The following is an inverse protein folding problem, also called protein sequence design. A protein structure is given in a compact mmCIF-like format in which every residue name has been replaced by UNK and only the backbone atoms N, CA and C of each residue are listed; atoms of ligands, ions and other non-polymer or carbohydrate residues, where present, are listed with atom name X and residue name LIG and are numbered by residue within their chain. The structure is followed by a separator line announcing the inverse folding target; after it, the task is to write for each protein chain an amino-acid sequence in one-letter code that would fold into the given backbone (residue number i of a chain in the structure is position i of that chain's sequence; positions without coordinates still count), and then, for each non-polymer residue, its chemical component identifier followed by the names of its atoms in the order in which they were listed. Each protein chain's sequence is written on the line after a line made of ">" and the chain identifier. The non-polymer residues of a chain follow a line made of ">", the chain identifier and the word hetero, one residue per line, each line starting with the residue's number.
data_IF_067681752087
#
_entry.id   IF_067681752087
#
_cell.length_a   1.000
_cell.length_b   1.000
_cell.length_c   1.000
_cell.angle_alpha   90.00
_cell.angle_beta   90.00
_cell.angle_gamma   90.00
#
_symmetry.space_group_name_H-M   'P 1'
#
loop_
_entity.id
_entity.type
_entity.pdbx_description
1 polymer ?
#
# COMPACT_ATOMS: atom_id res chain seq x y z
N UNK A 1 -1.83 15.56 -20.07
CA UNK A 1 -0.37 15.05 -19.05
C UNK A 1 -0.34 13.70 -19.21
N UNK A 2 1.14 13.42 -19.21
CA UNK A 2 1.56 12.18 -19.91
C UNK A 2 2.19 11.38 -18.05
N UNK A 3 1.90 11.35 -17.96
CA UNK A 3 2.27 10.25 -16.29
C UNK A 3 3.40 9.24 -16.44
N UNK A 4 4.47 9.93 -16.20
CA UNK A 4 5.73 8.86 -16.26
C UNK A 4 5.86 7.63 -15.20
N UNK A 5 5.80 6.67 -16.06
CA UNK A 5 6.00 5.19 -15.15
C UNK A 5 6.75 4.55 -14.34
N UNK A 6 7.89 5.20 -14.62
CA UNK A 6 9.04 4.93 -13.80
C UNK A 6 8.42 5.55 -12.40
N UNK A 7 8.24 6.88 -12.57
CA UNK A 7 7.76 7.67 -11.25
C UNK A 7 6.39 7.03 -10.26
N UNK A 8 5.37 6.13 -11.20
CA UNK A 8 4.60 5.87 -10.26
C UNK A 8 5.27 4.42 -10.17
N UNK A 9 6.10 3.60 -10.18
CA UNK A 9 6.64 2.47 -9.90
C UNK A 9 7.50 2.83 -8.59
N UNK A 10 8.00 4.00 -8.40
CA UNK A 10 8.75 4.40 -7.43
C UNK A 10 8.09 5.04 -6.11
N UNK A 11 6.50 5.57 -6.46
CA UNK A 11 5.80 6.04 -6.20
C UNK A 11 5.06 4.64 -4.86
N UNK A 12 4.70 3.46 -5.72
CA UNK A 12 4.19 2.23 -5.51
C UNK A 12 5.05 1.26 -4.59
N UNK A 13 6.54 1.82 -4.77
CA UNK A 13 7.10 1.00 -3.76
C UNK A 13 7.79 1.72 -2.82
N UNK A 14 7.61 3.15 -2.76
CA UNK A 14 7.79 4.38 -1.48
C UNK A 14 6.43 3.58 -0.38
N UNK A 15 5.54 3.21 -1.26
CA UNK A 15 4.09 3.75 0.18
C UNK A 15 4.22 1.85 0.26
N UNK A 16 4.40 1.43 -0.64
CA UNK A 16 4.28 -0.32 -0.18
C UNK A 16 5.63 -0.72 1.00
N UNK A 17 6.62 0.05 0.79
CA UNK A 17 7.37 -0.22 1.90
C UNK A 17 7.23 0.39 3.41
N UNK A 18 6.40 1.62 3.23
CA UNK A 18 5.88 2.24 4.39
C UNK A 18 4.65 1.57 4.79
N UNK A 19 3.78 0.69 4.05
CA UNK A 19 2.45 0.13 4.24
C UNK A 19 3.24 -0.94 5.43
N UNK A 20 4.08 -1.76 4.69
CA UNK A 20 5.29 -2.91 5.56
C UNK A 20 5.38 -2.62 6.74
N UNK A 21 6.57 -1.31 6.45
CA UNK A 21 6.78 -0.73 7.98
C UNK A 21 5.41 -0.18 9.22
N UNK A 22 4.82 0.32 8.37
CA UNK A 22 3.57 0.67 9.88
C UNK A 22 2.89 -0.98 10.37
N UNK A 23 2.58 -1.67 9.39
CA UNK A 23 2.39 -3.72 10.02
C UNK A 23 2.99 -3.77 10.58
N UNK A 24 4.23 -3.83 10.72
CA UNK A 24 5.10 -4.47 11.28
C UNK A 24 5.48 -3.80 12.71
N UNK A 25 5.11 -2.22 13.18
CA UNK A 25 4.97 -1.32 14.21
C UNK A 25 3.60 -1.69 14.98
N UNK A 26 2.72 -1.88 13.86
CA UNK A 26 1.42 -2.34 14.56
C UNK A 26 1.16 -3.12 15.27
N UNK A 27 2.16 -4.64 14.77
CA UNK A 27 2.08 -5.70 15.32
C UNK A 27 3.17 -5.78 16.45
N UNK A 28 3.88 -5.33 16.25
CA UNK A 28 4.99 -5.20 17.35
C UNK A 28 4.11 -4.29 18.68
N UNK A 29 2.79 -3.53 18.90
CA UNK A 29 1.96 -2.35 19.74
C UNK A 29 1.27 -3.67 19.81
N UNK A 30 0.79 -4.81 19.01
CA UNK A 30 -0.26 -5.56 19.60
C UNK A 30 0.24 -6.87 20.60
N UNK A 31 1.60 -7.22 20.00
CA UNK A 31 2.42 -8.03 21.53
C UNK A 31 2.45 -7.44 22.85
N UNK A 32 2.87 -5.78 22.80
CA UNK A 32 3.15 -4.78 24.32
C UNK A 32 1.63 -4.76 24.48
N UNK A 33 0.88 -4.37 24.22
CA UNK A 33 0.02 -3.64 24.67
C UNK A 33 -1.35 -4.24 24.49
N UNK A 34 -1.77 -5.19 23.57
CA UNK A 34 -2.58 -6.06 23.45
C UNK A 34 -2.27 -7.79 24.45
N UNK A 35 -1.40 -7.96 24.51
CA UNK A 35 -0.69 -9.25 25.15
C UNK A 35 -0.55 -9.03 26.45
N UNK A 36 0.73 -8.24 26.63
CA UNK A 36 1.45 -7.91 28.08
C UNK A 36 0.90 -6.89 28.86
N UNK A 37 -0.03 -5.64 28.62
CA UNK A 37 -0.18 -5.23 29.54
C UNK A 37 -1.63 -5.38 29.73
N UNK A 38 -2.60 -6.06 29.17
CA UNK A 38 -4.17 -6.17 29.10
C UNK A 38 -4.29 -7.84 29.28
N UNK A 39 -3.65 -8.57 29.02
CA UNK A 39 -3.93 -9.92 29.65
C UNK A 39 -3.25 -10.38 30.93
N UNK A 40 -2.34 -9.71 31.29
CA UNK A 40 -1.50 -10.38 32.94
C UNK A 40 -1.50 -9.59 33.59
N UNK A 41 -1.73 -8.36 33.66
CA UNK A 41 -1.81 -7.02 34.64
C UNK A 41 -3.00 -6.50 35.24
N UNK A 42 -3.90 -6.34 34.31
CA UNK A 42 -5.03 -4.96 34.82
C UNK A 42 -6.40 -5.51 34.17
N UNK A 43 -7.09 -5.49 35.87
CA UNK A 43 -8.78 -5.99 35.96
C UNK A 43 -9.34 -5.11 36.76
N UNK A 44 -10.27 -4.84 35.96
CA UNK A 44 -11.94 -3.54 36.54
C UNK A 44 -12.54 -2.91 35.59
N UNK A 45 -13.33 -2.17 35.52
CA UNK A 45 -13.89 -1.17 34.75
C UNK A 45 -13.10 -0.30 33.65
N UNK A 46 -12.13 0.26 34.44
CA UNK A 46 -10.99 0.61 33.44
C UNK A 46 -10.15 0.14 32.46
N UNK A 47 -9.90 -1.35 32.97
CA UNK A 47 -9.09 -1.79 31.87
C UNK A 47 -10.19 -2.50 30.58
N UNK A 48 -11.70 -2.41 30.91
CA UNK A 48 -12.15 -3.19 30.05
C UNK A 48 -12.79 -1.88 28.74
N UNK A 49 -12.62 -0.50 29.32
CA UNK A 49 -12.87 0.50 28.44
C UNK A 49 -11.59 0.76 27.55
N UNK A 50 -10.57 0.47 28.05
CA UNK A 50 -8.68 0.84 27.56
C UNK A 50 -8.69 -0.59 26.40
N UNK A 51 -9.11 -2.03 26.66
CA UNK A 51 -9.38 -2.62 25.87
C UNK A 51 -10.23 -2.07 24.33
N UNK A 52 -11.38 -1.57 24.70
CA UNK A 52 -12.30 -1.33 23.83
C UNK A 52 -11.33 0.18 23.06
N UNK A 53 -10.71 1.03 23.48
CA UNK A 53 -10.13 1.90 22.84
C UNK A 53 -8.96 1.41 22.01
N UNK A 54 -8.47 0.38 22.59
CA UNK A 54 -7.12 -0.29 21.69
C UNK A 54 -7.96 -1.23 20.66
N UNK A 55 -8.90 -1.93 20.54
CA UNK A 55 -9.23 -2.79 19.47
C UNK A 55 -9.65 -1.92 18.62
N UNK A 56 -10.45 -0.83 18.85
CA UNK A 56 -11.33 0.12 18.00
C UNK A 56 -9.79 0.81 17.02
N UNK A 57 -9.07 1.36 17.75
CA UNK A 57 -7.57 2.29 17.68
C UNK A 57 -6.70 1.26 16.48
N UNK A 58 -6.62 -0.32 16.51
CA UNK A 58 -5.83 -0.88 15.66
C UNK A 58 -6.42 -1.42 14.80
N UNK A 59 -8.01 -1.43 14.62
CA UNK A 59 -8.84 -1.74 13.82
C UNK A 59 -8.96 -0.67 12.64
N UNK A 60 -8.74 0.79 12.94
CA UNK A 60 -8.05 1.62 12.16
C UNK A 60 -6.85 1.59 11.50
N UNK A 61 -5.63 0.93 12.51
CA UNK A 61 -4.21 1.16 12.00
C UNK A 61 -4.17 0.23 11.15
N UNK A 62 -5.00 -1.15 11.14
CA UNK A 62 -4.96 -1.78 10.16
C UNK A 62 -5.36 -1.36 8.79
N UNK A 63 -6.88 -0.97 8.73
CA UNK A 63 -7.57 -0.63 7.70
C UNK A 63 -6.53 0.59 7.20
N UNK A 64 -5.62 1.32 7.70
CA UNK A 64 -4.75 2.54 6.87
C UNK A 64 -3.97 1.43 6.17
N UNK A 65 -3.23 0.69 6.89
CA UNK A 65 -2.32 -0.25 6.21
C UNK A 65 -2.95 -0.94 5.18
N UNK A 66 -3.68 -1.60 5.17
CA UNK A 66 -4.41 -1.97 4.07
C UNK A 66 -4.76 -1.38 2.62
N UNK A 67 -5.29 0.35 3.09
CA UNK A 67 -5.51 1.08 1.89
C UNK A 67 -3.97 1.37 1.62
N UNK A 68 -3.10 1.50 1.93
CA UNK A 68 -1.85 1.95 1.55
C UNK A 68 -1.40 0.71 0.53
N UNK A 69 -1.51 -0.37 1.01
CA UNK A 69 -1.08 -1.68 0.51
C UNK A 69 -2.15 -1.61 -0.86
N UNK A 70 -3.44 -1.09 -1.16
CA UNK A 70 -3.78 -1.11 -2.13
C UNK A 70 -3.74 0.13 -3.21
N UNK A 71 -3.03 1.10 -2.87
CA UNK A 71 -2.59 2.57 -3.46
C UNK A 71 -1.29 2.22 -3.99
N UNK A 72 -0.23 1.52 -3.41
CA UNK A 72 0.97 0.80 -3.98
C UNK A 72 0.37 -0.38 -5.19
N UNK A 73 -0.76 -1.16 -4.88
CA UNK A 73 -0.96 -2.16 -6.08
C UNK A 73 -1.34 -1.31 -7.21
N UNK A 74 -2.24 -0.88 -6.86
CA UNK A 74 -3.07 0.16 -8.11
C UNK A 74 -2.20 1.29 -8.65
N UNK A 75 -0.84 2.23 -8.34
CA UNK A 75 0.05 2.40 -8.81
C UNK A 75 1.44 1.65 -9.83
N UNK A 76 1.36 0.56 -8.84
CA UNK A 76 2.06 -0.16 -9.79
C UNK A 76 1.25 -1.32 -10.94
N UNK A 77 -0.20 -1.49 -11.26
CA UNK A 77 -0.90 -1.71 -12.17
C UNK A 77 -0.96 -0.46 -13.33
N UNK A 78 -1.15 0.52 -13.05
CA UNK A 78 -1.38 1.71 -13.09
C UNK A 78 -0.24 1.81 -14.58
N UNK A 79 1.00 1.92 -13.79
CA UNK A 79 2.43 2.35 -14.56
C UNK A 79 2.21 0.23 -15.73
N UNK A 80 2.25 -0.24 -15.32
CA UNK A 80 2.17 -1.89 -16.72
C UNK A 80 1.47 -1.40 -17.56
N UNK A 81 0.26 -0.97 -17.17
CA UNK A 81 -0.68 -0.46 -18.73
C UNK A 81 -0.04 0.72 -19.25
N UNK A 82 0.46 1.46 -18.41
CA UNK A 82 1.31 2.70 -19.14
C UNK A 82 2.26 2.37 -20.13
N UNK A 83 3.39 1.28 -20.07
CA UNK A 83 4.37 0.81 -20.33
C UNK A 83 3.77 0.07 -21.52
N UNK A 84 2.38 -0.52 -21.61
CA UNK A 84 2.19 -1.71 -22.72
C UNK A 84 1.15 -0.61 -23.64
N UNK A 85 1.03 0.39 -23.26
CA UNK A 85 -0.10 1.43 -23.88
C UNK A 85 1.72 2.14 -24.92
N UNK A 86 2.82 2.80 -24.70
CA UNK A 86 3.71 3.12 -25.08
C UNK A 86 4.92 2.25 -26.04
N UNK A 87 4.17 0.77 -25.61
CA UNK A 87 5.12 -0.33 -26.81
C UNK A 87 4.25 -0.45 -27.82
N UNK A 88 2.64 -0.67 -27.21
CA UNK A 88 2.09 -0.80 -28.90
C UNK A 88 1.93 0.33 -29.55
N UNK A 89 2.30 1.53 -28.56
CA UNK A 89 2.28 3.22 -29.92
C UNK A 89 3.31 3.04 -30.89
N UNK A 90 4.46 2.14 -29.70
CA UNK A 90 5.91 2.49 -30.57
C UNK A 90 5.42 1.68 -32.25
N UNK A 91 5.55 0.12 -31.37
CA UNK A 91 4.77 -0.64 -32.65
C UNK A 91 3.82 0.08 -33.91
N UNK A 92 3.04 0.14 -33.65
CA UNK A 92 2.33 0.86 -35.00
C UNK A 92 2.82 1.88 -35.67
N UNK A 93 3.54 2.69 -34.47
CA UNK A 93 4.19 4.05 -35.20
C UNK A 93 5.52 3.27 -36.29
N UNK A 94 5.95 2.53 -36.41
CA UNK A 94 7.23 1.87 -36.75
C UNK A 94 6.65 1.46 -37.56
N UNK A 95 5.61 0.52 -37.63
CA UNK A 95 4.86 -0.24 -38.88
C UNK A 95 4.47 0.55 -39.94
N UNK A 96 3.70 1.93 -39.77
CA UNK A 96 3.12 2.92 -40.40
C UNK A 96 4.37 3.47 -41.01
N UNK A 97 5.56 4.06 -40.33
CA UNK A 97 6.52 4.50 -40.80
C UNK A 97 7.33 4.14 -41.78
N UNK A 98 7.20 2.78 -41.49
CA UNK A 98 7.63 1.55 -42.52
C UNK A 98 6.78 1.27 -43.90
N UNK A 99 5.57 1.35 -43.89
CA UNK A 99 5.38 1.99 -45.56
C UNK A 99 4.99 2.93 -45.99
N UNK A 100 5.08 4.11 -45.18
CA UNK A 100 5.58 5.00 -46.07
C UNK A 100 6.81 5.30 -46.98
N UNK A 101 7.45 4.36 -46.53
CA UNK A 101 9.39 4.12 -47.53
C UNK A 101 8.98 3.58 -48.07
N UNK A 102 8.20 2.26 -48.54
CA UNK A 102 8.36 1.91 -49.65
C UNK A 102 7.40 2.44 -50.84
#
# INVERSE_FOLDING_TARGET
>A
MQVDPARLREAAAYIGGKARYLGEKIAELDRTVGRELLADGWQGRSASAYDESWLEWKAGADAIVEALEQSASDLAATATLYEAQDERNSDSIAQAGGEQRT
#
